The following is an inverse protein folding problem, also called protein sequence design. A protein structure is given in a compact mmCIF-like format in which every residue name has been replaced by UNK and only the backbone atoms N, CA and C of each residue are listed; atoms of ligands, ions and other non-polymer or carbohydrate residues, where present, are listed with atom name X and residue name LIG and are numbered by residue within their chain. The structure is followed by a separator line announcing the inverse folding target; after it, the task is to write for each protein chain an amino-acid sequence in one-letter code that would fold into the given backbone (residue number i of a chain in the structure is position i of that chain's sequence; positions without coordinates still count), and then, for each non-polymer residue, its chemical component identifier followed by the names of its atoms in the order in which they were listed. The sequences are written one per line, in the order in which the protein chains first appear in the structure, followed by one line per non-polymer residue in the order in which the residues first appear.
data_IF_275784870347
#
_entry.id   IF_275784870347
#
_cell.length_a   1.000
_cell.length_b   1.000
_cell.length_c   1.000
_cell.angle_alpha   90.00
_cell.angle_beta   90.00
_cell.angle_gamma   90.00
#
_symmetry.space_group_name_H-M   'P 1'
#
loop_
_entity.id
_entity.type
_entity.pdbx_description
1 polymer ?
#
# COMPACT_ATOMS: atom_id res chain seq x y z
N UNK A 1 -6.30 -9.40 41.61
CA UNK A 1 -5.70 -10.05 42.10
C UNK A 1 -5.20 -11.48 41.16
N UNK A 2 -4.82 -10.84 40.24
CA UNK A 2 -3.60 -12.05 39.56
C UNK A 2 -3.25 -11.58 38.41
N UNK A 3 -2.03 -11.02 38.35
CA UNK A 3 -1.40 -10.00 37.25
C UNK A 3 -0.14 -10.85 36.62
N UNK A 4 -0.13 -12.23 36.98
CA UNK A 4 0.87 -12.80 36.68
C UNK A 4 0.88 -13.70 35.42
N UNK A 5 0.30 -13.76 34.57
CA UNK A 5 0.45 -14.79 33.08
C UNK A 5 0.22 -13.52 31.82
N UNK A 6 1.19 -12.60 32.18
CA UNK A 6 1.25 -11.93 30.53
C UNK A 6 1.16 -13.19 29.48
N UNK A 7 0.10 -12.92 28.69
CA UNK A 7 -0.10 -13.16 27.18
C UNK A 7 1.31 -12.79 26.37
N UNK A 8 2.08 -12.39 26.37
CA UNK A 8 3.05 -11.82 25.26
C UNK A 8 2.61 -12.63 23.55
N UNK A 9 1.68 -11.71 23.63
CA UNK A 9 0.79 -11.72 22.36
C UNK A 9 2.77 -11.68 20.86
N UNK A 10 2.64 -12.75 20.63
CA UNK A 10 4.17 -12.79 19.84
C UNK A 10 3.46 -12.24 18.70
N UNK A 11 3.72 -10.91 18.13
CA UNK A 11 4.04 -10.15 17.19
C UNK A 11 4.85 -11.10 15.95
N UNK A 12 4.12 -11.37 14.98
CA UNK A 12 4.81 -11.96 13.55
C UNK A 12 4.85 -10.88 12.27
N UNK A 13 5.25 -11.26 11.59
CA UNK A 13 5.54 -10.31 10.08
C UNK A 13 4.39 -10.83 9.26
N UNK A 14 3.42 -9.84 8.94
CA UNK A 14 2.64 -9.67 7.96
C UNK A 14 2.76 -9.84 6.84
N UNK A 15 1.95 -9.39 5.76
CA UNK A 15 2.44 -9.86 4.12
C UNK A 15 3.37 -7.70 4.32
N UNK A 16 2.86 -6.60 5.43
CA UNK A 16 4.14 -5.78 5.24
C UNK A 16 4.26 -5.24 6.42
N UNK A 17 4.98 -5.91 7.26
CA UNK A 17 6.10 -5.88 8.17
C UNK A 17 5.23 -6.46 9.66
N UNK A 18 5.47 -5.76 10.90
CA UNK A 18 5.29 -6.05 12.40
C UNK A 18 4.24 -5.00 12.32
N UNK A 19 2.71 -5.47 12.69
CA UNK A 19 2.28 -4.19 13.13
C UNK A 19 1.22 -4.73 14.54
N UNK A 20 0.38 -3.62 15.01
CA UNK A 20 0.23 -3.27 16.46
C UNK A 20 -0.53 -2.56 16.74
N UNK A 21 -1.15 -1.80 18.33
CA UNK A 21 -1.47 -1.20 18.90
C UNK A 21 -0.44 -1.04 19.30
N UNK A 22 -0.18 0.50 19.25
CA UNK A 22 1.80 1.17 19.52
C UNK A 22 1.45 0.95 21.09
N UNK A 23 2.62 0.78 21.14
CA UNK A 23 3.72 1.00 23.08
C UNK A 23 2.03 0.23 23.86
N UNK A 24 1.29 -0.43 23.34
CA UNK A 24 0.78 -1.95 23.73
C UNK A 24 1.00 -3.12 23.12
N UNK A 25 0.83 -3.35 22.18
CA UNK A 25 1.15 -4.51 21.15
C UNK A 25 2.65 -4.52 21.10
N UNK A 26 2.42 -3.49 20.31
CA UNK A 26 4.00 -3.12 19.50
C UNK A 26 4.64 -2.50 20.76
N UNK A 27 5.05 -3.00 21.33
CA UNK A 27 6.08 -2.11 22.75
C UNK A 27 7.40 -1.68 22.15
N UNK A 28 7.88 -0.94 22.81
CA UNK A 28 9.38 -0.50 23.01
C UNK A 28 10.41 -1.72 22.93
N UNK A 29 10.25 -2.12 23.69
CA UNK A 29 10.54 -3.27 24.44
C UNK A 29 11.35 -4.49 23.25
N UNK A 30 9.80 -4.79 22.13
CA UNK A 30 9.92 -5.49 21.53
C UNK A 30 10.40 -4.78 19.88
N UNK A 31 10.08 -3.49 19.51
CA UNK A 31 10.57 -2.55 18.42
C UNK A 31 12.50 -2.78 18.79
N UNK A 32 13.27 -2.66 19.54
CA UNK A 32 14.42 -3.00 19.91
C UNK A 32 14.68 -4.22 19.82
N UNK A 33 13.98 -5.58 20.40
CA UNK A 33 14.53 -6.73 20.14
C UNK A 33 14.59 -6.94 18.44
N UNK A 34 13.01 -6.62 17.96
CA UNK A 34 13.06 -7.10 16.52
C UNK A 34 14.34 -6.32 15.29
N UNK A 35 14.53 -4.31 16.46
CA UNK A 35 15.97 -4.18 15.43
C UNK A 35 16.77 -4.73 15.41
N UNK A 36 17.57 -5.54 16.71
CA UNK A 36 18.58 -5.81 16.85
C UNK A 36 18.21 -7.42 16.01
N UNK A 37 17.47 -8.20 16.05
CA UNK A 37 17.39 -9.38 15.63
C UNK A 37 17.76 -9.60 14.00
N UNK A 38 16.93 -7.90 13.32
CA UNK A 38 17.17 -7.56 11.77
C UNK A 38 18.37 -7.54 11.98
N UNK A 39 19.16 -6.57 12.85
CA UNK A 39 21.02 -5.94 12.45
C UNK A 39 21.55 -7.32 12.36
N UNK A 40 21.29 -8.27 13.31
CA UNK A 40 22.37 -10.02 13.48
C UNK A 40 21.73 -10.69 12.14
N UNK A 41 20.75 -10.22 11.57
CA UNK A 41 20.41 -11.37 10.37
C UNK A 41 20.59 -11.07 9.09
N UNK A 42 20.61 -9.52 8.94
CA UNK A 42 20.62 -8.71 7.75
C UNK A 42 22.23 -8.50 7.63
N UNK A 43 23.34 -8.36 8.41
CA UNK A 43 24.20 -7.71 8.83
C UNK A 43 24.13 -5.95 9.24
N UNK A 44 25.59 -5.75 9.96
CA UNK A 44 25.74 -4.31 10.50
C UNK A 44 25.96 -3.46 9.35
N UNK A 45 26.86 -2.28 9.45
CA UNK A 45 26.80 -1.52 9.05
C UNK A 45 25.55 -0.23 8.97
N UNK A 46 25.84 0.17 7.59
CA UNK A 46 24.34 1.58 8.05
C UNK A 46 23.36 0.67 7.50
N UNK A 47 22.53 1.70 8.17
CA UNK A 47 20.96 1.48 7.84
C UNK A 47 20.22 2.88 8.17
N UNK A 48 19.16 2.59 7.53
CA UNK A 48 18.40 3.97 7.41
C UNK A 48 17.20 3.82 8.48
N UNK A 49 16.55 4.58 9.27
CA UNK A 49 15.67 4.53 9.98
C UNK A 49 14.74 5.98 9.50
N UNK A 50 13.62 5.64 9.11
CA UNK A 50 12.32 6.60 8.85
C UNK A 50 11.00 6.21 9.38
N UNK A 51 10.03 7.24 9.65
CA UNK A 51 8.68 7.12 10.04
C UNK A 51 7.79 7.91 9.67
N UNK A 52 6.60 7.62 9.62
CA UNK A 52 5.56 8.51 9.45
C UNK A 52 5.04 9.69 10.55
N UNK A 53 3.75 10.03 10.69
CA UNK A 53 4.30 11.40 11.38
C UNK A 53 3.05 10.91 12.83
N UNK A 54 3.14 9.57 13.36
CA UNK A 54 2.13 9.38 14.41
C UNK A 54 2.83 9.62 15.58
N UNK A 55 2.11 9.71 16.46
CA UNK A 55 2.69 10.03 17.85
C UNK A 55 3.57 9.38 18.68
N UNK A 56 3.61 7.94 18.23
CA UNK A 56 4.03 6.82 18.81
C UNK A 56 5.35 6.74 18.33
N UNK A 57 5.10 7.20 16.74
CA UNK A 57 7.05 7.27 15.99
C UNK A 57 8.24 7.24 16.85
N UNK A 58 8.26 8.57 17.18
CA UNK A 58 9.92 8.76 17.91
C UNK A 58 10.32 7.85 18.94
N UNK A 59 9.29 7.24 19.62
CA UNK A 59 9.55 6.20 20.97
C UNK A 59 10.03 4.78 20.20
N UNK A 60 9.42 4.71 19.39
CA UNK A 60 9.49 3.31 18.38
C UNK A 60 11.04 3.64 17.37
N UNK A 61 11.26 4.52 16.44
CA UNK A 61 12.38 4.91 16.26
C UNK A 61 13.52 4.85 17.07
N UNK A 62 13.42 5.61 18.13
CA UNK A 62 14.43 5.43 19.35
C UNK A 62 14.55 3.79 19.87
N UNK A 63 14.25 3.11 20.04
CA UNK A 63 13.78 1.68 20.46
C UNK A 63 14.45 0.78 18.96
N UNK A 64 14.37 0.83 18.05
CA UNK A 64 14.68 0.46 16.85
C UNK A 64 16.05 0.72 16.71
N UNK A 65 16.52 1.86 16.87
CA UNK A 65 17.44 2.40 16.64
C UNK A 65 18.82 1.79 17.95
N UNK A 66 18.54 1.85 18.91
CA UNK A 66 19.01 0.88 19.87
C UNK A 66 19.56 -0.38 19.80
N UNK A 67 18.01 -1.30 19.22
CA UNK A 67 17.90 -2.47 18.60
C UNK A 67 19.52 -2.47 17.90
N UNK A 68 18.83 -1.85 16.54
CA UNK A 68 20.00 -2.33 15.15
C UNK A 68 21.27 -2.17 16.10
N UNK A 69 21.59 -1.21 16.77
CA UNK A 69 23.15 -0.92 17.64
C UNK A 69 23.68 -1.77 18.30
N UNK A 70 22.74 -2.15 18.81
CA UNK A 70 23.39 -3.54 19.76
C UNK A 70 22.92 -4.80 18.87
N UNK A 71 22.93 -4.92 17.54
CA UNK A 71 22.93 -6.05 16.37
C UNK A 71 24.02 -5.24 15.84
N UNK A 72 25.01 -4.75 16.22
CA UNK A 72 26.11 -4.27 14.97
C UNK A 72 26.07 -3.30 14.43
N UNK A 73 25.34 -2.66 14.13
CA UNK A 73 24.27 -1.64 12.94
C UNK A 73 24.87 -0.49 13.06
N UNK A 74 25.20 0.88 12.31
CA UNK A 74 24.94 2.05 12.64
C UNK A 74 23.47 2.99 11.98
N UNK A 75 23.20 2.99 12.94
CA UNK A 75 21.85 3.20 12.74
C UNK A 75 21.93 4.59 12.23
N UNK A 76 21.16 5.24 11.05
CA UNK A 76 20.85 6.70 10.63
C UNK A 76 19.27 6.88 10.58
N UNK A 77 18.63 7.99 11.28
CA UNK A 77 17.60 8.56 11.06
C UNK A 77 17.49 9.49 10.35
N UNK A 78 16.27 9.10 9.10
CA UNK A 78 16.35 10.61 8.07
C UNK A 78 14.85 11.15 8.27
N UNK A 79 14.19 11.12 9.61
CA UNK A 79 12.60 11.35 10.48
C UNK A 79 11.59 11.10 9.53
N UNK A 80 10.86 11.87 9.60
CA UNK A 80 10.26 11.63 8.47
C UNK A 80 9.81 11.81 7.38
N UNK A 81 9.69 10.97 6.50
CA UNK A 81 9.64 10.55 5.19
C UNK A 81 8.62 9.30 4.91
N UNK A 82 8.41 9.66 3.46
CA UNK A 82 7.19 8.56 2.59
C UNK A 82 8.08 6.84 3.02
N UNK A 83 7.34 6.07 2.92
CA UNK A 83 8.47 4.72 2.52
C UNK A 83 8.78 4.63 1.19
N UNK A 84 7.99 4.82 -0.40
CA UNK A 84 9.18 4.65 -0.82
C UNK A 84 10.08 5.76 -1.14
N UNK A 85 10.33 6.59 -0.67
CA UNK A 85 11.30 7.79 -0.09
C UNK A 85 12.69 7.05 0.63
N UNK A 86 12.16 6.71 1.62
CA UNK A 86 13.30 5.16 2.47
C UNK A 86 13.35 4.40 1.90
N UNK A 87 12.80 3.52 0.72
CA UNK A 87 13.44 2.50 0.28
C UNK A 87 14.59 3.09 -0.72
N UNK A 88 13.96 4.17 -1.73
CA UNK A 88 14.62 4.68 -2.65
C UNK A 88 15.93 4.88 -1.97
N UNK A 89 15.83 5.72 -0.54
CA UNK A 89 17.47 5.97 -0.39
C UNK A 89 18.25 5.11 0.10
N UNK A 90 17.46 3.75 0.83
CA UNK A 90 17.95 2.69 0.96
C UNK A 90 18.86 1.98 -0.47
N UNK A 91 18.42 2.22 -1.63
CA UNK A 91 18.73 1.52 -2.49
C UNK A 91 19.95 2.29 -3.40
N UNK A 92 20.06 3.84 -3.21
CA UNK A 92 21.27 4.87 -3.15
C UNK A 92 22.13 4.51 -2.74
N UNK A 93 22.08 4.30 -1.00
CA UNK A 93 23.34 3.58 -0.48
C UNK A 93 24.00 2.76 -0.16
N UNK A 94 22.85 1.45 -0.75
CA UNK A 94 23.24 0.08 -0.57
C UNK A 94 23.09 -0.68 0.88
N UNK A 95 22.21 -0.12 1.54
CA UNK A 95 22.07 -0.78 2.89
C UNK A 95 20.27 -0.73 2.96
N UNK A 96 20.40 -1.79 4.02
CA UNK A 96 19.00 -1.99 4.57
C UNK A 96 18.50 -0.80 5.20
N UNK A 97 16.79 -0.93 5.56
CA UNK A 97 16.33 0.10 5.99
C UNK A 97 15.24 -0.48 7.76
N UNK A 98 14.87 0.51 7.84
CA UNK A 98 13.65 -0.01 8.60
C UNK A 98 12.60 1.47 8.91
N UNK A 99 11.28 1.15 8.39
CA UNK A 99 9.99 2.45 8.41
C UNK A 99 9.30 1.99 9.88
N UNK A 100 9.29 3.13 9.88
CA UNK A 100 8.27 3.13 11.50
C UNK A 100 6.82 3.45 11.04
N UNK A 101 5.79 2.62 11.05
CA UNK A 101 4.45 2.94 10.24
C UNK A 101 3.58 1.87 10.32
N UNK A 102 2.37 1.98 10.19
CA UNK A 102 0.63 1.45 10.04
C UNK A 102 0.35 1.81 8.56
N UNK A 103 0.37 2.38 7.83
CA UNK A 103 0.37 2.83 6.65
C UNK A 103 -1.36 3.32 7.25
N UNK A 104 -2.01 2.86 5.81
CA UNK A 104 -3.41 3.58 6.13
C UNK A 104 -4.32 3.61 7.57
N UNK A 105 -3.68 2.64 8.50
CA UNK A 105 -4.62 2.77 9.99
C UNK A 105 -4.51 3.81 10.40
N UNK A 106 -5.53 4.19 11.41
CA UNK A 106 -5.52 4.81 12.33
C UNK A 106 -4.27 5.27 13.59
N UNK A 107 -4.04 6.41 13.99
CA UNK A 107 -2.81 6.83 14.33
C UNK A 107 -2.38 5.98 15.65
N UNK A 108 -3.39 5.07 16.57
CA UNK A 108 -2.93 4.90 17.86
C UNK A 108 -2.30 3.31 17.24
N UNK A 109 -2.47 2.75 16.22
CA UNK A 109 -2.21 1.65 15.15
C UNK A 109 -0.40 2.37 15.01
N UNK A 110 0.92 1.26 15.13
CA UNK A 110 1.88 1.80 14.33
C UNK A 110 2.69 0.46 13.91
N UNK A 111 3.72 0.00 13.25
CA UNK A 111 4.11 -0.83 12.80
C UNK A 111 5.82 -0.63 12.47
N UNK A 112 6.58 -1.61 12.17
CA UNK A 112 8.26 -1.46 11.72
C UNK A 112 7.85 -2.70 10.45
N UNK A 113 8.12 -1.88 9.09
CA UNK A 113 8.63 -2.65 7.84
C UNK A 113 10.15 -2.21 7.60
N UNK A 114 10.51 -3.59 7.55
CA UNK A 114 11.86 -3.79 7.24
C UNK A 114 12.44 -4.32 5.57
N UNK A 115 13.30 -3.36 5.15
CA UNK A 115 13.84 -3.51 3.81
C UNK A 115 15.04 -4.39 3.89
N UNK A 116 15.36 -5.36 3.14
CA UNK A 116 16.79 -5.50 2.78
C UNK A 116 17.65 -4.12 2.19
N UNK A 117 18.63 -4.61 1.54
CA UNK A 117 20.05 -4.10 1.52
C UNK A 117 19.48 -3.47 0.10
N UNK A 118 19.49 -2.70 -0.26
CA UNK A 118 18.86 -1.58 -1.91
C UNK A 118 17.45 -1.50 -1.63
N UNK A 119 16.74 -1.29 -0.65
CA UNK A 119 15.65 -0.70 -0.17
C UNK A 119 14.43 -1.97 -0.82
N UNK A 120 14.56 -3.54 -0.87
CA UNK A 120 14.11 -4.59 -1.21
C UNK A 120 13.17 -4.91 0.11
N UNK A 121 11.55 -5.38 -0.58
CA UNK A 121 11.28 -6.18 0.52
C UNK A 121 12.24 -7.52 0.63
N UNK A 122 11.79 -7.91 2.20
CA UNK A 122 12.33 -9.21 2.55
C UNK A 122 11.95 -10.38 1.94
N UNK A 123 12.30 -11.73 1.98
CA UNK A 123 11.88 -12.93 1.52
C UNK A 123 11.38 -14.04 3.10
N UNK A 124 10.54 -14.49 2.94
CA UNK A 124 9.72 -15.33 3.75
C UNK A 124 10.61 -15.87 4.85
N UNK A 125 11.57 -17.01 4.21
CA UNK A 125 12.87 -17.11 5.04
C UNK A 125 13.83 -16.24 6.22
N UNK A 126 13.52 -15.11 5.32
CA UNK A 126 14.34 -13.90 5.76
C UNK A 126 13.69 -13.28 6.95
N UNK A 127 12.52 -12.97 6.82
CA UNK A 127 11.30 -12.65 7.66
C UNK A 127 11.37 -13.68 8.84
N UNK A 128 11.38 -14.94 8.50
CA UNK A 128 11.11 -16.48 9.38
C UNK A 128 12.91 -16.29 10.63
N UNK A 129 14.04 -16.25 9.90
CA UNK A 129 15.04 -15.95 10.45
C UNK A 129 14.97 -14.51 11.31
N UNK A 130 14.74 -13.68 11.40
CA UNK A 130 14.60 -12.44 12.37
C UNK A 130 13.65 -12.63 12.58
N UNK A 131 12.51 -13.27 13.28
CA UNK A 131 11.19 -13.77 14.29
C UNK A 131 11.76 -14.66 14.57
N UNK A 132 12.54 -16.01 14.81
CA UNK A 132 13.82 -16.63 15.41
C UNK A 132 14.76 -16.06 16.32
N UNK A 133 15.12 -15.00 15.74
CA UNK A 133 16.28 -14.41 16.14
C UNK A 133 15.92 -12.78 17.54
N UNK A 134 14.39 -12.73 17.47
CA UNK A 134 13.98 -12.01 18.65
C UNK A 134 13.79 -12.71 20.06
N UNK A 135 14.72 -11.85 20.79
CA UNK A 135 14.97 -12.25 22.25
C UNK A 135 14.69 -11.46 23.31
N UNK A 136 13.24 -11.12 23.79
CA UNK A 136 13.14 -10.16 24.74
C UNK A 136 13.89 -9.94 26.03
N UNK A 137 14.46 -10.67 26.33
CA UNK A 137 15.74 -10.69 27.90
C UNK A 137 16.79 -9.65 27.69
N UNK A 138 17.12 -9.79 26.26
CA UNK A 138 18.92 -9.09 26.28
C UNK A 138 18.39 -7.61 25.49
N UNK A 139 18.74 -6.63 26.80
CA UNK A 139 18.55 -5.41 26.84
C UNK A 139 19.50 -4.40 25.80
N UNK A 140 18.62 -4.00 25.38
CA UNK A 140 19.44 -2.60 24.34
C UNK A 140 19.70 -1.57 24.71
N UNK A 141 20.60 -0.93 25.08
CA UNK A 141 21.17 0.25 25.49
C UNK A 141 21.03 1.43 24.65
N UNK A 142 20.46 2.82 25.27
CA UNK A 142 20.17 3.88 24.34
C UNK A 142 21.14 4.49 23.40
N UNK A 143 21.10 4.80 22.39
CA UNK A 143 21.60 4.91 21.47
C UNK A 143 20.97 6.36 20.92
N UNK A 144 21.55 7.59 20.51
CA UNK A 144 21.22 8.94 20.02
C UNK A 144 21.86 8.25 18.50
N UNK A 145 20.67 8.29 17.61
CA UNK A 145 20.85 7.86 16.07
C UNK A 145 21.72 9.07 15.29
N UNK A 146 22.92 9.51 14.40
CA UNK A 146 23.00 10.76 13.32
C UNK A 146 21.78 10.41 12.92
N UNK A 147 21.08 12.01 13.01
CA UNK A 147 19.85 12.62 11.84
C UNK A 147 20.33 13.50 10.85
N UNK A 148 19.78 12.73 9.65
CA UNK A 148 20.08 13.71 8.74
C UNK A 148 18.92 14.05 7.82
N UNK A 149 18.54 15.07 6.83
CA UNK A 149 17.45 14.95 6.25
C UNK A 149 17.82 14.68 4.93
N UNK A 150 16.90 13.92 4.33
CA UNK A 150 17.35 13.42 3.09
C UNK A 150 16.31 13.93 1.87
N UNK A 151 15.09 14.15 2.46
CA UNK A 151 13.93 14.14 2.13
C UNK A 151 14.16 15.41 0.51
N UNK A 152 14.78 16.40 0.21
CA UNK A 152 15.57 17.20 -1.35
C UNK A 152 15.78 16.21 -1.73
N UNK A 153 16.97 14.85 -1.49
CA UNK A 153 17.29 14.20 -2.77
C UNK A 153 15.97 13.21 -3.24
N UNK A 154 15.15 12.71 -2.20
CA UNK A 154 13.52 12.34 -2.75
C UNK A 154 12.95 13.14 -3.85
N UNK A 155 12.83 14.62 -3.78
CA UNK A 155 11.93 15.36 -4.45
C UNK A 155 12.79 15.68 -5.72
N UNK A 156 14.06 15.70 -5.46
CA UNK A 156 15.10 15.86 -6.50
C UNK A 156 14.67 14.73 -8.04
N UNK A 157 14.97 13.92 -7.45
CA UNK A 157 14.55 12.22 -7.50
C UNK A 157 13.70 12.61 -8.75
N UNK A 158 12.46 12.96 -8.24
CA UNK A 158 10.82 12.72 -8.74
C UNK A 158 10.81 14.30 -9.80
N UNK A 159 11.32 15.02 -9.41
CA UNK A 159 11.53 16.28 -10.41
C UNK A 159 12.48 16.51 -11.59
N UNK A 160 13.40 15.34 -11.40
CA UNK A 160 14.42 14.92 -12.23
C UNK A 160 13.92 13.97 -13.58
N UNK A 161 12.96 13.21 -13.08
CA UNK A 161 12.34 12.33 -13.98
C UNK A 161 10.93 12.91 -14.59
N UNK A 162 10.58 13.78 -14.39
CA UNK A 162 9.05 14.08 -14.49
C UNK A 162 8.93 15.51 -15.54
N UNK A 163 8.32 15.73 -16.42
CA UNK A 163 8.11 16.81 -17.05
C UNK A 163 7.30 18.25 -16.46
N UNK A 164 7.74 19.43 -16.92
CA UNK A 164 6.53 20.55 -16.47
C UNK A 164 5.09 19.90 -16.27
N UNK A 165 4.44 20.30 -14.58
CA UNK A 165 3.14 20.57 -14.82
C UNK A 165 2.54 22.03 -14.93
N UNK A 166 3.21 22.94 -15.50
CA UNK A 166 2.60 24.18 -15.54
C UNK A 166 1.58 24.06 -16.38
N UNK A 167 0.27 25.14 -15.70
CA UNK A 167 -0.93 25.20 -15.52
C UNK A 167 -1.99 23.73 -15.53
N UNK A 168 -1.73 22.88 -14.93
CA UNK A 168 -2.11 22.18 -13.95
C UNK A 168 -2.83 22.25 -12.85
N UNK A 169 -3.53 22.52 -12.30
CA UNK A 169 -4.58 22.60 -11.04
C UNK A 169 -4.72 21.30 -9.95
N UNK A 170 -4.27 20.97 -9.07
CA UNK A 170 -4.23 19.77 -8.11
C UNK A 170 -4.70 19.52 -7.16
N UNK A 171 -5.67 19.31 -6.78
CA UNK A 171 -5.09 19.06 -4.70
C UNK A 171 -4.69 17.96 -4.42
N UNK A 172 -4.09 18.30 -3.32
CA UNK A 172 -3.08 16.55 -2.64
C UNK A 172 -3.96 16.67 -1.60
N UNK A 173 -4.21 15.45 -1.00
CA UNK A 173 -4.55 15.04 0.18
C UNK A 173 -3.70 14.35 0.97
N UNK A 174 -2.65 14.75 1.74
CA UNK A 174 -1.39 14.19 1.91
C UNK A 174 -1.75 13.53 3.66
N UNK A 175 -3.39 13.02 3.71
CA UNK A 175 -3.46 12.24 4.93
C UNK A 175 -2.81 12.46 6.30
N UNK A 176 -2.66 14.00 6.44
CA UNK A 176 -1.59 14.37 7.89
C UNK A 176 -0.29 13.34 7.80
N UNK A 177 -0.27 12.58 6.89
CA UNK A 177 0.81 11.99 6.85
C UNK A 177 2.34 12.32 6.12
N UNK A 178 3.27 11.03 5.80
CA UNK A 178 4.66 11.98 5.39
C UNK A 178 4.77 12.03 4.21
N UNK A 179 3.70 12.34 3.21
CA UNK A 179 3.69 13.35 2.11
C UNK A 179 3.41 14.56 2.23
N UNK A 180 2.93 14.76 3.50
CA UNK A 180 2.77 16.27 3.85
C UNK A 180 3.60 17.48 3.72
N UNK A 181 4.96 17.31 3.35
CA UNK A 181 5.91 18.23 3.13
C UNK A 181 6.57 17.46 1.23
N UNK A 182 6.52 16.43 1.34
CA UNK A 182 7.31 15.71 0.25
C UNK A 182 5.98 15.92 -1.19
N UNK A 183 5.15 15.79 -1.47
CA UNK A 183 4.30 15.72 -2.92
C UNK A 183 4.05 17.31 -2.75
N UNK A 184 4.00 18.03 -1.78
CA UNK A 184 3.75 19.75 -1.82
C UNK A 184 4.94 20.19 -2.70
N UNK A 185 6.12 19.76 -2.61
CA UNK A 185 7.30 20.42 -2.72
C UNK A 185 7.37 19.68 -4.27
N UNK A 186 7.16 18.61 -4.57
CA UNK A 186 7.70 17.80 -6.05
C UNK A 186 6.16 18.82 -7.23
N UNK A 187 4.97 18.74 -6.24
CA UNK A 187 4.40 19.61 -7.43
C UNK A 187 4.37 20.85 -8.03
N UNK A 188 5.01 21.75 -6.87
CA UNK A 188 5.44 23.24 -6.65
C UNK A 188 6.21 23.12 -7.73
N UNK A 189 7.47 22.52 -7.61
CA UNK A 189 8.93 22.18 -8.08
C UNK A 189 8.63 21.88 -9.67
N UNK A 190 7.58 21.10 -10.08
CA UNK A 190 7.22 21.17 -11.68
C UNK A 190 6.10 22.14 -12.13
N UNK A 191 5.92 23.13 -11.22
CA UNK A 191 5.09 24.36 -11.42
C UNK A 191 3.46 24.06 -11.54
N UNK A 192 2.99 23.09 -11.42
CA UNK A 192 1.65 22.77 -10.54
C UNK A 192 1.03 24.11 -9.82
N UNK A 193 -0.09 24.42 -10.02
CA UNK A 193 -0.93 24.83 -8.99
C UNK A 193 -1.76 23.93 -8.18
N UNK A 194 -0.63 23.98 -7.08
CA UNK A 194 -1.29 22.88 -5.89
C UNK A 194 -2.35 23.37 -4.77
N UNK A 195 -3.51 23.02 -4.39
CA UNK A 195 -4.17 23.10 -3.83
C UNK A 195 -3.94 21.65 -2.44
N UNK A 196 -3.58 22.35 -1.42
CA UNK A 196 -2.79 21.10 -0.12
C UNK A 196 -3.96 21.11 0.85
N UNK A 197 -4.48 19.96 1.01
CA UNK A 197 -5.12 19.82 2.23
C UNK A 197 -4.62 18.38 2.88
N UNK A 198 -4.76 18.28 3.99
CA UNK A 198 -4.58 17.65 5.48
C UNK A 198 -3.11 16.89 5.48
N UNK A 199 -2.54 18.41 5.44
CA UNK A 199 -0.98 18.08 5.42
C UNK A 199 -0.38 18.84 6.58
N UNK A 200 -1.03 19.46 7.58
CA UNK A 200 -0.63 19.63 9.22
C UNK A 200 -1.09 18.50 9.90
N UNK A 201 0.35 17.61 10.20
CA UNK A 201 0.04 16.30 11.36
C UNK A 201 0.21 16.92 12.55
N UNK A 202 -0.45 16.33 13.27
CA UNK A 202 -0.33 16.48 14.84
C UNK A 202 0.05 15.26 15.83
N UNK A 203 0.69 14.53 14.89
CA UNK A 203 0.37 12.86 15.23
C UNK A 203 -0.68 12.03 15.66
N UNK A 204 -1.89 12.50 15.74
CA UNK A 204 -3.23 11.81 16.03
C UNK A 204 -4.04 11.54 15.43
N UNK A 205 -4.00 12.76 14.55
CA UNK A 205 -4.60 12.79 12.48
C UNK A 205 -4.66 12.30 11.54
N UNK A 206 -3.52 11.65 11.82
CA UNK A 206 -2.90 10.66 10.03
C UNK A 206 -4.53 9.74 10.07
N UNK A 207 -4.33 9.35 8.90
CA UNK A 207 -5.37 8.77 8.37
C UNK A 207 -6.69 9.27 8.90
N UNK A 208 -7.13 10.66 9.49
CA UNK A 208 -8.47 10.20 10.16
C UNK A 208 -9.46 11.15 9.40
N UNK A 209 -10.06 10.38 8.33
CA UNK A 209 -11.20 10.76 7.20
C UNK A 209 -11.04 11.76 5.96
N UNK A 210 -9.40 10.89 6.02
CA UNK A 210 -8.38 11.56 5.12
C UNK A 210 -7.95 10.66 4.12
N UNK A 211 -7.19 11.44 2.92
CA UNK A 211 -6.61 10.50 2.44
C UNK A 211 -6.80 9.12 1.40
N UNK A 212 -5.97 8.08 1.13
CA UNK A 212 -6.61 7.03 -0.13
C UNK A 212 -7.67 6.52 0.65
N UNK A 213 -7.97 6.48 1.65
CA UNK A 213 -9.17 5.50 1.93
C UNK A 213 -10.58 6.50 2.80
N UNK A 214 -10.21 7.65 2.74
CA UNK A 214 -11.38 8.54 3.23
C UNK A 214 -11.55 9.87 1.95
N UNK A 215 -12.32 10.02 0.64
CA UNK A 215 -11.37 10.42 -0.41
C UNK A 215 -12.79 11.82 -0.43
N UNK A 216 -13.65 11.96 0.39
CA UNK A 216 -14.84 13.16 0.18
C UNK A 216 -14.59 14.15 0.63
N UNK A 217 -13.59 14.36 1.00
CA UNK A 217 -13.40 15.86 1.55
C UNK A 217 -11.88 16.16 0.47
N UNK A 218 -11.59 15.51 -0.61
CA UNK A 218 -10.50 15.47 -1.69
C UNK A 218 -11.60 15.90 -2.58
N UNK A 219 -12.31 15.12 -2.80
CA UNK A 219 -13.56 15.19 -3.66
C UNK A 219 -14.31 16.89 -3.76
N UNK A 220 -14.72 16.75 -2.19
CA UNK A 220 -15.07 18.22 -2.23
C UNK A 220 -14.26 19.71 -2.58
N UNK A 221 -13.06 19.09 -2.66
CA UNK A 221 -11.79 20.33 -2.64
C UNK A 221 -11.82 20.43 -4.28
N UNK A 222 -11.85 19.16 -4.36
CA UNK A 222 -11.90 19.32 -6.53
C UNK A 222 -12.63 19.90 -7.16
N UNK A 223 -13.94 19.88 -6.77
CA UNK A 223 -15.12 20.77 -7.41
C UNK A 223 -14.77 22.05 -7.01
N UNK A 224 -14.50 21.99 -5.97
CA UNK A 224 -14.49 23.93 -5.04
C UNK A 224 -13.67 24.40 -5.58
N UNK A 225 -12.30 24.24 -6.20
CA UNK A 225 -11.48 25.11 -6.66
C UNK A 225 -11.52 24.89 -7.99
N UNK A 226 -12.16 23.95 -9.01
CA UNK A 226 -12.41 23.57 -10.24
C UNK A 226 -11.08 22.99 -10.84
N UNK A 227 -10.44 22.24 -9.63
CA UNK A 227 -9.24 21.32 -10.39
C UNK A 227 -9.64 20.48 -11.08
N UNK A 228 -7.99 20.39 -12.23
CA UNK A 228 -8.41 19.11 -13.16
C UNK A 228 -8.15 17.38 -12.55
N UNK A 229 -7.76 17.57 -11.27
CA UNK A 229 -7.73 15.92 -10.75
C UNK A 229 -6.89 16.62 -9.38
N UNK A 230 -7.71 15.63 -7.98
CA UNK A 230 -7.03 15.25 -7.23
C UNK A 230 -6.53 14.19 -6.62
N UNK A 231 -5.32 13.96 -6.11
CA UNK A 231 -4.70 13.15 -6.01
C UNK A 231 -4.71 12.48 -3.91
N UNK A 232 -5.43 11.63 -3.03
CA UNK A 232 -5.05 10.90 -2.15
C UNK A 232 -4.25 10.23 -1.43
N UNK A 233 -2.62 10.45 -0.78
CA UNK A 233 -2.18 9.36 -0.76
C UNK A 233 -2.42 8.83 1.00
N UNK A 234 -1.43 7.91 1.18
CA UNK A 234 -1.68 7.71 2.56
C UNK A 234 -1.43 7.38 3.80
N UNK A 235 -1.05 7.28 4.91
CA UNK A 235 0.16 7.77 5.87
C UNK A 235 1.04 7.74 5.77
N UNK A 236 1.73 6.65 4.52
CA UNK A 236 3.00 6.59 4.81
C UNK A 236 3.70 6.54 2.89
N UNK A 237 2.47 6.84 2.18
CA UNK A 237 2.48 7.10 0.93
C UNK A 237 2.82 6.43 -0.38
N UNK A 238 2.44 5.20 0.57
CA UNK A 238 2.94 3.99 -0.84
C UNK A 238 1.88 3.89 -1.68
N UNK A 239 0.91 4.55 -1.41
CA UNK A 239 -0.72 4.31 -2.02
C UNK A 239 -0.71 5.93 -2.52
N UNK A 240 -1.80 5.43 -3.91
CA UNK A 240 -2.65 6.70 -4.42
C UNK A 240 -3.99 6.50 -4.80
N UNK A 241 -5.00 6.98 -4.46
CA UNK A 241 -6.18 7.23 -5.13
C UNK A 241 -6.37 8.51 -5.37
N UNK A 242 -7.02 8.62 -6.97
CA UNK A 242 -7.24 9.94 -7.64
C UNK A 242 -8.72 10.48 -7.81
N UNK A 243 -9.14 11.65 -7.73
CA UNK A 243 -10.23 12.33 -8.01
C UNK A 243 -10.21 13.08 -9.11
N UNK A 244 -11.64 12.76 -10.17
CA UNK A 244 -11.95 13.71 -10.97
C UNK A 244 -12.20 14.54 -10.76
N UNK A 245 -12.05 15.77 -12.28
CA UNK A 245 -13.06 16.94 -11.67
C UNK A 245 -14.62 17.31 -11.56
N UNK A 246 -15.21 15.70 -11.73
CA UNK A 246 -16.11 16.26 -11.43
C UNK A 246 -16.70 15.44 -9.50
N UNK A 247 -15.71 15.11 -9.27
CA UNK A 247 -15.47 14.63 -7.62
C UNK A 247 -15.57 13.56 -7.75
N UNK A 248 -15.67 12.13 -8.84
CA UNK A 248 -15.51 10.97 -9.07
C UNK A 248 -14.02 10.11 -8.31
N UNK A 249 -14.54 9.33 -7.67
CA UNK A 249 -13.12 8.76 -7.00
C UNK A 249 -12.80 7.62 -8.14
N UNK A 250 -11.50 7.47 -8.75
CA UNK A 250 -10.56 6.79 -9.34
C UNK A 250 -10.01 6.12 -8.86
N UNK A 251 -10.03 4.96 -8.62
CA UNK A 251 -9.34 3.45 -7.93
C UNK A 251 -8.19 2.93 -8.38
N UNK A 252 -7.61 2.02 -7.73
CA UNK A 252 -6.15 1.97 -8.52
C UNK A 252 -5.88 0.58 -9.24
N UNK A 253 -7.38 0.15 -9.44
CA UNK A 253 -7.51 -0.73 -11.15
C UNK A 253 -7.69 0.55 -12.43
N UNK A 254 -8.31 1.28 -11.97
CA UNK A 254 -8.03 2.41 -13.02
C UNK A 254 -6.89 3.08 -12.95
N UNK A 255 -6.07 3.30 -12.08
CA UNK A 255 -4.97 4.14 -12.11
C UNK A 255 -3.89 2.59 -12.76
N UNK A 256 -3.83 1.61 -12.56
CA UNK A 256 -3.09 0.60 -13.11
C UNK A 256 -3.59 0.32 -14.54
N UNK A 257 -4.84 0.28 -15.14
CA UNK A 257 -5.21 -0.02 -15.98
C UNK A 257 -4.92 1.40 -17.39
N UNK A 258 -4.79 2.51 -16.48
CA UNK A 258 -4.48 4.00 -17.37
C UNK A 258 -2.74 4.01 -17.58
N UNK A 259 -2.22 3.44 -16.45
CA UNK A 259 -0.50 3.64 -16.49
C UNK A 259 0.00 2.47 -17.17
N UNK A 260 -0.45 0.87 -17.62
CA UNK A 260 -0.50 0.55 -18.45
C UNK A 260 -0.48 0.46 -20.00
N UNK A 261 -1.50 0.99 -19.92
CA UNK A 261 -1.61 1.85 -21.75
C UNK A 261 -0.82 2.91 -21.68
N UNK A 262 -0.37 3.85 -20.64
CA UNK A 262 0.54 4.94 -20.70
C UNK A 262 2.04 4.18 -21.31
N UNK A 263 2.40 3.05 -20.62
CA UNK A 263 4.07 2.65 -20.70
C UNK A 263 3.83 2.03 -21.97
N UNK A 264 2.61 1.22 -22.45
CA UNK A 264 2.65 0.60 -23.83
C UNK A 264 2.68 1.53 -24.70
N UNK A 265 1.96 2.72 -24.66
CA UNK A 265 2.40 3.73 -25.45
C UNK A 265 3.65 4.43 -25.65
N UNK A 266 4.09 4.47 -24.68
CA UNK A 266 5.89 4.67 -24.32
C UNK A 266 6.50 3.62 -25.29
N UNK A 267 6.34 2.53 -25.00
CA UNK A 267 7.27 1.06 -25.69
C UNK A 267 7.56 0.48 -24.66
N UNK A 268 6.93 1.22 -23.05
CA UNK A 268 8.26 0.81 -21.99
C UNK A 268 6.96 -0.42 -20.65
N UNK A 269 6.20 -0.62 -21.20
CA UNK A 269 5.01 -2.06 -21.19
C UNK A 269 5.92 -3.49 -21.37
N UNK A 270 7.14 -3.78 -20.42
CA UNK A 270 7.45 -5.32 -20.56
C UNK A 270 6.93 -6.35 -20.97
N UNK A 271 6.46 -7.16 -22.47
CA UNK A 271 6.05 -8.16 -22.11
C UNK A 271 4.46 -8.02 -22.48
N UNK A 272 4.10 -6.89 -23.15
CA UNK A 272 2.75 -6.00 -23.09
C UNK A 272 1.83 -6.72 -21.63
N UNK A 273 2.80 -7.13 -20.49
CA UNK A 273 2.10 -7.35 -19.42
C UNK A 273 1.71 -6.74 -18.13
N UNK A 274 0.76 -6.60 -17.17
CA UNK A 274 0.22 -5.96 -16.10
C UNK A 274 0.24 -6.84 -14.99
N UNK A 275 0.45 -6.62 -14.05
CA UNK A 275 0.71 -7.77 -12.54
C UNK A 275 -0.13 -7.05 -11.58
N UNK A 276 -1.91 -7.77 -11.21
CA UNK A 276 -2.42 -7.35 -10.11
C UNK A 276 -2.71 -8.60 -9.44
N UNK A 277 -3.69 -8.28 -8.16
CA UNK A 277 -4.25 -9.36 -7.28
C UNK A 277 -5.10 -9.84 -8.04
N UNK A 278 -5.72 -10.86 -7.19
CA UNK A 278 -7.29 -11.64 -7.34
C UNK A 278 -7.96 -10.55 -6.65
N UNK A 279 -8.19 -9.37 -6.30
CA UNK A 279 -8.90 -8.25 -5.92
C UNK A 279 -9.35 -7.39 -6.99
N UNK A 280 -8.41 -7.20 -7.90
CA UNK A 280 -8.56 -6.22 -9.21
C UNK A 280 -10.10 -7.03 -9.82
N UNK A 281 -11.23 -5.67 -9.89
CA UNK A 281 -12.09 -5.70 -10.78
C UNK A 281 -12.01 -6.73 -12.14
N UNK A 282 -13.06 -7.55 -12.26
CA UNK A 282 -13.50 -8.03 -13.55
C UNK A 282 -13.23 -7.25 -14.48
N UNK A 283 -13.48 -6.25 -14.42
CA UNK A 283 -14.01 -4.86 -15.71
C UNK A 283 -11.97 -4.77 -16.41
N UNK A 284 -11.53 -4.71 -15.43
CA UNK A 284 -9.81 -4.62 -15.15
C UNK A 284 -9.47 -5.87 -16.66
N UNK A 285 -9.70 -6.72 -15.72
CA UNK A 285 -9.24 -7.92 -16.49
C UNK A 285 -9.74 -7.76 -18.23
N UNK A 286 -11.24 -7.11 -18.44
CA UNK A 286 -11.88 -7.30 -19.60
C UNK A 286 -10.94 -6.22 -20.88
N UNK A 287 -10.62 -5.47 -19.84
CA UNK A 287 -10.43 -3.73 -20.46
C UNK A 287 -8.61 -4.07 -21.29
N UNK A 288 -8.00 -4.76 -20.08
CA UNK A 288 -6.40 -4.99 -20.89
C UNK A 288 -6.41 -6.11 -21.71
N UNK A 289 -7.73 -7.36 -21.98
CA UNK A 289 -7.32 -8.38 -23.07
C UNK A 289 -7.57 -7.25 -23.87
N UNK A 290 -8.85 -6.63 -24.02
CA UNK A 290 -9.53 -6.06 -25.03
C UNK A 290 -8.48 -4.79 -25.61
N UNK A 291 -7.79 -4.56 -25.09
CA UNK A 291 -6.69 -3.39 -25.44
C UNK A 291 -5.12 -4.47 -25.66
N UNK A 292 -5.37 -5.71 -25.70
CA UNK A 292 -3.87 -7.02 -25.86
C UNK A 292 -3.16 -6.95 -24.94
N UNK A 293 -3.17 -6.40 -23.88
CA UNK A 293 -2.44 -6.76 -22.58
C UNK A 293 -2.67 -7.72 -21.69
N UNK A 294 -1.45 -8.34 -21.40
CA UNK A 294 -1.73 -9.47 -20.76
C UNK A 294 -1.76 -9.59 -18.99
N UNK A 295 -1.98 -9.86 -18.33
CA UNK A 295 -2.86 -9.86 -16.82
C UNK A 295 -1.94 -10.56 -16.31
N UNK A 296 -1.02 -10.53 -15.59
CA UNK A 296 -0.62 -11.87 -14.39
C UNK A 296 -1.36 -11.59 -13.13
N UNK A 297 -2.22 -12.45 -12.64
CA UNK A 297 -2.73 -12.20 -11.63
C UNK A 297 -2.19 -12.88 -10.21
N UNK A 298 -1.83 -12.65 -9.19
CA UNK A 298 -1.28 -13.18 -8.07
C UNK A 298 -2.70 -13.01 -6.55
N UNK A 299 -2.01 -13.83 -5.39
CA UNK A 299 -2.80 -13.59 -3.80
C UNK A 299 -2.48 -12.21 -3.53
N UNK A 300 -3.53 -12.04 -2.57
CA UNK A 300 -3.89 -10.27 -2.00
C UNK A 300 -2.03 -9.99 -1.41
N UNK A 301 -1.21 -8.80 -1.92
CA UNK A 301 -0.62 -8.24 -1.01
C UNK A 301 0.63 -8.14 -1.92
N UNK A 302 1.21 -6.75 -1.39
CA UNK A 302 2.05 -6.27 -2.51
C UNK A 302 3.48 -7.21 -2.55
N UNK A 303 3.52 -7.89 -1.88
CA UNK A 303 4.73 -9.24 -1.72
C UNK A 303 4.82 -10.05 -3.14
N UNK A 304 3.50 -10.49 -3.06
CA UNK A 304 3.37 -10.87 -4.42
C UNK A 304 2.69 -10.44 -6.12
N UNK A 305 2.80 -9.50 -6.00
CA UNK A 305 3.24 -8.08 -7.04
C UNK A 305 4.55 -7.99 -7.19
N UNK A 306 5.02 -7.63 -6.38
CA UNK A 306 6.83 -7.60 -6.93
C UNK A 306 7.67 -9.11 -6.97
N UNK A 307 7.03 -9.98 -6.48
CA UNK A 307 7.56 -11.31 -6.66
C UNK A 307 7.62 -11.50 -7.85
N UNK A 308 5.91 -11.57 -8.69
CA UNK A 308 5.25 -11.51 -9.94
C UNK A 308 6.26 -10.66 -10.93
N UNK A 309 6.45 -9.42 -10.62
CA UNK A 309 7.03 -8.08 -11.55
C UNK A 309 8.24 -8.79 -11.58
N UNK A 310 9.27 -9.12 -10.59
CA UNK A 310 10.94 -9.53 -10.68
C UNK A 310 11.16 -10.62 -11.53
N UNK A 311 9.95 -12.20 -11.11
CA UNK A 311 9.71 -13.18 -11.78
C UNK A 311 9.95 -13.07 -13.11
N UNK A 312 8.72 -12.07 -14.05
CA UNK A 312 8.62 -12.00 -15.33
C UNK A 312 9.36 -10.93 -15.86
N UNK A 313 9.75 -10.14 -15.52
CA UNK A 313 10.44 -9.28 -15.84
C UNK A 313 9.78 -7.45 -16.02
N UNK A 314 8.41 -7.67 -15.33
CA UNK A 314 7.31 -6.70 -15.70
C UNK A 314 7.50 -5.10 -15.10
N UNK A 315 7.17 -4.32 -15.93
CA UNK A 315 7.00 -2.69 -15.54
C UNK A 315 6.40 -2.84 -14.42
N UNK A 316 5.11 -3.11 -14.83
CA UNK A 316 3.94 -2.61 -13.88
C UNK A 316 3.36 -2.98 -12.84
N UNK A 317 2.68 -3.13 -12.05
CA UNK A 317 1.44 -4.01 -11.22
C UNK A 317 1.42 -2.93 -9.67
N UNK A 318 -0.02 -3.53 -9.42
CA UNK A 318 -0.70 -3.00 -8.01
C UNK A 318 -1.57 -3.91 -7.42
N UNK A 319 -2.46 -2.67 -7.05
CA UNK A 319 -3.59 -3.12 -6.08
C UNK A 319 -4.46 -2.59 -6.50
N UNK A 320 -6.11 -2.75 -6.42
CA UNK A 320 -7.25 -2.13 -6.25
C UNK A 320 -6.71 -0.93 -5.17
N UNK A 321 -6.33 -1.15 -3.98
CA UNK A 321 -5.86 0.25 -3.01
C UNK A 321 -5.30 1.38 -3.56
N UNK A 322 -4.52 1.68 -4.60
CA UNK A 322 -3.73 2.33 -4.77
C UNK A 322 -2.37 1.98 -4.76
N UNK A 323 -1.72 0.64 -4.51
CA UNK A 323 -1.09 0.47 -3.90
C UNK A 323 -0.06 0.38 -5.74
N UNK A 324 0.53 1.44 -6.46
CA UNK A 324 1.15 0.96 -7.44
C UNK A 324 2.85 0.78 -7.61
N UNK A 325 2.87 -0.25 -7.92
CA UNK A 325 4.78 -0.25 -8.43
C UNK A 325 4.85 0.27 -9.90
N UNK A 326 5.98 0.76 -10.27
CA UNK A 326 6.35 0.78 -11.41
C UNK A 326 8.05 0.30 -11.45
N UNK A 327 8.08 -0.68 -11.37
CA UNK A 327 9.28 -1.77 -11.21
C UNK A 327 10.34 -1.34 -11.89
N UNK A 328 10.92 -0.69 -13.07
CA UNK A 328 11.74 0.11 -13.46
C UNK A 328 12.23 1.01 -12.69
N UNK A 329 11.86 1.77 -12.11
CA UNK A 329 11.88 3.00 -11.08
C UNK A 329 11.99 2.96 -9.84
N UNK A 330 10.86 1.74 -8.98
CA UNK A 330 11.07 1.74 -7.40
C UNK A 330 11.12 0.59 -7.46
N UNK A 331 11.27 -0.23 -5.75
CA UNK A 331 11.23 -1.40 -5.41
C UNK A 331 10.45 -1.21 -4.23
N UNK A 332 9.46 -0.45 -4.44
CA UNK A 332 7.65 -0.63 -3.46
C UNK A 332 6.90 0.32 -4.38
N UNK A 333 6.00 0.25 -3.55
CA UNK A 333 4.93 0.65 -4.22
C UNK A 333 5.23 2.68 -3.92
N UNK A 334 4.95 3.18 -4.94
CA UNK A 334 5.00 4.79 -4.45
C UNK A 334 3.78 5.62 -5.15
N UNK A 335 3.18 5.75 -4.30
CA UNK A 335 1.62 6.69 -4.43
C UNK A 335 2.02 8.24 -5.01
N UNK A 336 3.12 8.63 -5.16
CA UNK A 336 3.57 9.84 -5.52
C UNK A 336 4.08 9.85 -6.94
N UNK A 337 5.22 8.99 -6.87
CA UNK A 337 5.51 8.19 -8.72
C UNK A 337 4.22 8.23 -9.34
N UNK A 338 3.48 7.78 -9.09
CA UNK A 338 1.80 7.20 -9.67
C UNK A 338 0.58 8.26 -10.08
N UNK A 339 0.80 9.38 -9.12
CA UNK A 339 0.29 10.09 -9.00
C UNK A 339 1.03 11.21 -10.10
N UNK A 340 2.26 11.63 -9.99
CA UNK A 340 3.46 12.23 -10.94
C UNK A 340 3.06 11.35 -12.48
N UNK A 341 2.86 10.58 -12.24
CA UNK A 341 2.86 9.58 -14.39
C UNK A 341 1.51 9.90 -14.48
N UNK A 342 0.15 9.64 -13.51
CA UNK A 342 -1.31 9.96 -13.82
C UNK A 342 -1.21 11.50 -14.08
N UNK A 343 -0.65 12.59 -13.18
CA UNK A 343 -1.14 14.21 -14.02
C UNK A 343 -0.16 14.49 -15.04
N UNK A 344 1.07 14.04 -15.21
CA UNK A 344 1.57 14.04 -16.76
C UNK A 344 0.36 13.66 -18.04
N UNK A 345 -0.06 12.15 -17.63
CA UNK A 345 -0.93 11.31 -18.73
C UNK A 345 -2.30 12.51 -19.12
N UNK A 346 -2.61 13.01 -18.23
CA UNK A 346 -3.88 13.92 -18.01
C UNK A 346 -3.48 14.96 -18.69
N UNK A 347 -2.76 15.84 -18.05
CA UNK A 347 -1.91 16.90 -18.83
C UNK A 347 -1.52 16.65 -20.36
N UNK A 348 -0.91 15.92 -20.79
CA UNK A 348 -0.31 15.72 -21.84
C UNK A 348 -1.11 15.43 -23.30
N UNK A 349 -2.13 14.69 -23.06
CA UNK A 349 -2.97 14.74 -23.60
C UNK A 349 -4.44 15.13 -23.95
N UNK A 350 -3.89 16.11 -22.83
CA UNK A 350 -5.51 17.48 -22.83
C UNK A 350 -6.50 17.00 -22.74
N UNK A 351 -7.10 15.54 -22.22
CA UNK A 351 -8.08 15.07 -21.70
C UNK A 351 -8.53 14.83 -20.49
N UNK A 352 -9.90 15.09 -19.93
CA UNK A 352 -10.20 15.01 -18.54
C UNK A 352 -10.13 13.71 -18.16
N UNK A 353 -9.70 13.60 -16.58
CA UNK A 353 -9.49 12.16 -15.80
C UNK A 353 -10.38 11.51 -16.07
N UNK A 354 -11.83 12.30 -15.81
CA UNK A 354 -13.24 11.37 -15.78
C UNK A 354 -13.26 10.77 -17.37
N UNK A 355 -12.56 11.58 -18.51
CA UNK A 355 -12.77 10.42 -19.86
C UNK A 355 -12.51 9.62 -19.99
N UNK A 356 -10.77 9.32 -19.39
CA UNK A 356 -9.59 8.67 -19.33
C UNK A 356 -10.00 7.51 -18.46
N UNK A 357 -10.70 7.50 -17.42
CA UNK A 357 -11.03 6.73 -16.43
C UNK A 357 -12.67 6.22 -16.92
N UNK A 358 -13.30 6.88 -17.43
CA UNK A 358 -14.49 5.94 -17.94
C UNK A 358 -14.32 5.28 -19.26
N UNK A 359 -13.09 5.49 -20.11
CA UNK A 359 -13.27 4.73 -21.49
C UNK A 359 -12.23 3.73 -21.16
N UNK A 360 -11.21 3.35 -20.06
CA UNK A 360 -10.09 2.70 -20.00
C UNK A 360 -10.82 1.60 -19.65
N UNK A 361 -11.88 1.30 -18.64
CA UNK A 361 -12.46 -0.41 -18.20
C UNK A 361 -13.98 0.71 -17.43
N UNK A 362 -14.97 -0.54 -18.07
CA UNK A 362 -15.98 -0.75 -17.39
C UNK A 362 -16.22 -1.26 -15.76
N UNK A 363 -16.41 -0.12 -14.55
CA UNK A 363 -16.23 -1.10 -13.38
C UNK A 363 -17.59 -2.25 -13.34
N UNK A 364 -17.36 -3.01 -12.43
CA UNK A 364 -18.27 -3.88 -12.33
C UNK A 364 -18.45 -4.07 -10.56
N UNK A 365 -20.21 -3.44 -10.28
CA UNK A 365 -20.17 -3.60 -8.84
C UNK A 365 -19.90 -4.76 -8.10
N UNK A 366 -19.26 -5.01 -7.16
CA UNK A 366 -18.64 -5.21 -6.21
C UNK A 366 -19.02 -5.31 -4.61
N UNK A 367 -19.84 -6.59 -4.34
CA UNK A 367 -19.91 -6.93 -2.69
C UNK A 367 -19.16 -7.61 -2.16
N UNK A 368 -18.56 -7.61 -1.14
CA UNK A 368 -17.60 -8.15 -0.10
C UNK A 368 -18.51 -8.37 1.13
N UNK A 369 -18.97 -9.35 1.33
CA UNK A 369 -19.61 -10.38 2.61
C UNK A 369 -18.50 -11.14 3.24
N UNK A 370 -18.48 -10.38 4.99
CA UNK A 370 -17.40 -11.19 6.30
C UNK A 370 -18.38 -12.20 6.79
N UNK A 371 -18.31 -13.41 6.29
CA UNK A 371 -19.25 -14.32 7.13
C UNK A 371 -18.17 -14.72 8.32
N UNK A 372 -19.06 -14.87 9.73
CA UNK A 372 -18.09 -15.46 10.97
C UNK A 372 -18.38 -16.96 10.60
N UNK A 373 -17.45 -17.53 11.13
CA UNK A 373 -17.41 -19.34 11.13
C UNK A 373 -17.07 -19.67 12.71
N UNK A 374 -17.19 -20.80 12.95
CA UNK A 374 -17.09 -21.26 14.21
C UNK A 374 -15.40 -21.39 14.14
N UNK A 375 -14.64 -22.15 13.29
CA UNK A 375 -13.57 -22.60 13.04
C UNK A 375 -12.77 -21.54 11.72
N UNK A 376 -11.28 -21.93 11.63
CA UNK A 376 -10.88 -21.60 10.41
C UNK A 376 -10.77 -22.41 9.46
N UNK A 377 -11.27 -22.21 8.15
CA UNK A 377 -11.75 -23.07 7.03
C UNK A 377 -10.62 -22.71 6.13
N UNK A 378 -9.62 -23.10 6.26
CA UNK A 378 -8.58 -22.71 4.59
C UNK A 378 -8.80 -22.78 3.55
N UNK A 379 -9.46 -24.14 3.42
CA UNK A 379 -9.97 -24.62 2.21
C UNK A 379 -11.46 -24.53 1.78
N UNK A 380 -12.02 -23.18 2.66
CA UNK A 380 -13.12 -22.80 2.30
C UNK A 380 -13.91 -23.02 0.57
N UNK A 381 -13.35 -22.34 0.24
CA UNK A 381 -13.18 -22.00 -1.30
C UNK A 381 -13.28 -23.67 -1.88
N UNK A 382 -12.79 -24.46 -2.03
CA UNK A 382 -13.10 -25.87 -2.63
C UNK A 382 -13.61 -26.76 -2.09
N UNK A 383 -14.13 -26.59 -0.56
CA UNK A 383 -15.25 -26.89 -0.21
C UNK A 383 -16.56 -26.56 -0.64
N UNK A 384 -16.59 -25.34 -0.78
CA UNK A 384 -17.74 -24.64 -1.86
C UNK A 384 -17.96 -24.56 -3.14
N UNK A 385 -16.84 -25.56 -3.71
CA UNK A 385 -16.59 -25.48 -5.09
C UNK A 385 -17.94 -25.44 -6.15
N UNK A 386 -18.29 -26.27 -6.08
CA UNK A 386 -20.19 -26.63 -6.40
C UNK A 386 -20.96 -25.12 -6.33
N UNK A 387 -21.13 -24.92 -5.34
CA UNK A 387 -22.13 -23.55 -4.81
C UNK A 387 -22.06 -22.37 -5.43
N UNK A 388 -19.84 -22.35 -5.47
CA UNK A 388 -19.53 -21.49 -6.14
C UNK A 388 -19.43 -21.35 -8.03
N UNK A 389 -19.38 -22.34 -8.51
CA UNK A 389 -19.69 -22.98 -10.08
C UNK A 389 -20.66 -23.03 -10.57
N UNK A 390 -21.88 -22.63 -9.68
CA UNK A 390 -23.27 -22.64 -10.30
C UNK A 390 -23.73 -21.04 -10.21
N UNK A 391 -23.25 -20.60 -9.44
CA UNK A 391 -23.48 -19.08 -8.84
C UNK A 391 -22.66 -18.65 -10.08
N UNK A 392 -21.30 -18.95 -10.47
CA UNK A 392 -20.88 -18.17 -11.45
C UNK A 392 -21.64 -18.55 -12.80
N UNK A 393 -22.08 -19.56 -13.27
CA UNK A 393 -22.32 -20.00 -14.36
C UNK A 393 -24.32 -18.99 -14.22
N UNK A 394 -24.92 -18.74 -13.18
CA UNK A 394 -25.87 -17.58 -13.60
C UNK A 394 -25.27 -16.32 -13.66
N UNK A 395 -24.22 -16.09 -12.74
CA UNK A 395 -23.78 -14.54 -13.42
C UNK A 395 -23.46 -14.64 -15.11
N UNK A 396 -22.92 -15.34 -15.73
CA UNK A 396 -22.22 -15.76 -16.78
C UNK A 396 -20.78 -15.08 -17.32
N UNK A 397 -21.07 -14.22 -18.41
CA UNK A 397 -19.37 -13.93 -18.66
C UNK A 397 -19.68 -12.01 -17.79
N UNK A 398 -20.64 -11.89 -17.24
CA UNK A 398 -20.61 -10.64 -16.19
C UNK A 398 -20.75 -9.97 -14.91
N UNK A 399 -19.83 -11.84 -14.24
CA UNK A 399 -19.52 -11.39 -12.88
C UNK A 399 -18.54 -12.39 -12.68
N UNK A 400 -18.13 -12.32 -11.24
CA UNK A 400 -17.38 -13.60 -10.94
C UNK A 400 -17.43 -13.22 -9.24
N UNK A 401 -16.69 -14.50 -8.71
CA UNK A 401 -17.20 -15.09 -7.63
C UNK A 401 -15.77 -15.73 -6.52
N UNK A 402 -15.27 -14.47 -5.68
CA UNK A 402 -14.43 -14.94 -4.93
C UNK A 402 -14.29 -15.51 -3.42
N UNK A 403 -14.28 -16.80 -3.27
CA UNK A 403 -14.46 -17.41 -1.36
C UNK A 403 -13.06 -17.21 -1.32
N UNK A 404 -12.90 -16.87 0.05
CA UNK A 404 -11.25 -16.82 0.61
C UNK A 404 -11.88 -17.02 2.01
N UNK A 405 -10.76 -18.11 3.14
CA UNK A 405 -10.73 -18.18 4.40
C UNK A 405 -9.97 -16.37 5.09
N UNK A 406 -10.01 -16.18 5.65
CA UNK A 406 -9.10 -14.93 6.57
C UNK A 406 -7.68 -16.04 7.08
N UNK A 407 -6.26 -15.15 6.82
CA UNK A 407 -5.27 -15.57 7.24
C UNK A 407 -5.57 -15.72 8.87
N UNK A 408 -6.05 -14.61 9.66
CA UNK A 408 -6.23 -14.66 10.69
C UNK A 408 -7.00 -14.60 11.63
N UNK A 409 -8.12 -14.51 11.37
CA UNK A 409 -9.24 -14.49 12.03
C UNK A 409 -10.36 -15.81 11.43
N UNK A 410 -11.15 -16.40 12.41
CA UNK A 410 -12.31 -17.60 11.96
C UNK A 410 -13.54 -16.69 11.38
N UNK A 411 -12.85 -15.85 10.36
CA UNK A 411 -14.25 -15.76 9.16
C UNK A 411 -13.38 -15.97 7.80
N UNK A 412 -14.59 -16.41 6.92
CA UNK A 412 -14.74 -16.56 5.15
C UNK A 412 -15.45 -15.42 4.53
N UNK A 413 -14.20 -14.75 3.85
CA UNK A 413 -14.71 -13.44 2.92
C UNK A 413 -15.43 -14.27 1.36
N UNK A 414 -16.48 -13.37 1.42
CA UNK A 414 -17.39 -14.00 -0.09
C UNK A 414 -17.45 -12.83 -0.89
N UNK A 415 -16.91 -12.65 -2.15
CA UNK A 415 -16.66 -11.54 -3.24
C UNK A 415 -18.19 -11.95 -3.91
N UNK A 416 -18.20 -11.27 -4.39
CA UNK A 416 -19.27 -10.72 -5.88
C UNK A 416 -19.43 -10.04 -6.71
N UNK A 417 -18.91 -9.82 -7.78
CA UNK A 417 -19.00 -9.05 -8.94
C UNK A 417 -19.82 -9.49 -9.76
N UNK A 418 -21.24 -8.38 -10.64
CA UNK A 418 -21.78 -8.61 -11.44
C UNK A 418 -22.09 -7.19 -12.02
N UNK A 419 -22.86 -7.34 -13.02
CA UNK A 419 -23.65 -6.24 -13.91
C UNK A 419 -24.43 -5.22 -13.33
N UNK A 420 -25.24 -5.38 -12.31
CA UNK A 420 -25.46 -4.87 -11.19
C UNK A 420 -25.36 -4.24 -9.94
N UNK A 421 -25.08 -4.30 -8.66
CA UNK A 421 -25.32 -4.31 -7.37
C UNK A 421 -26.19 -5.33 -6.87
N UNK A 422 -27.54 -5.24 -7.30
CA UNK A 422 -28.49 -5.75 -6.63
C UNK A 422 -28.67 -7.47 -7.17
N UNK A 423 -27.92 -7.53 -8.29
CA UNK A 423 -26.97 -9.06 -8.54
C UNK A 423 -26.06 -9.77 -7.66
N UNK A 424 -25.20 -8.97 -7.66
CA UNK A 424 -24.16 -9.07 -7.16
C UNK A 424 -24.08 -8.99 -5.65
N UNK A 425 -25.03 -7.87 -4.67
CA UNK A 425 -25.78 -8.11 -3.31
C UNK A 425 -26.23 -9.76 -3.34
N UNK A 426 -27.12 -10.13 -3.83
CA UNK A 426 -28.40 -11.01 -3.91
C UNK A 426 -27.52 -13.00 -3.94
N UNK A 427 -26.55 -13.09 -4.50
CA UNK A 427 -25.64 -13.98 -5.04
C UNK A 427 -25.00 -13.75 -3.62
N UNK A 428 -23.97 -12.83 -2.95
CA UNK A 428 -23.26 -12.34 -2.30
C UNK A 428 -23.82 -12.81 -0.86
N UNK A 429 -25.10 -12.28 -0.56
CA UNK A 429 -25.75 -12.93 0.71
C UNK A 429 -26.01 -14.32 0.27
N UNK A 430 -26.66 -15.00 -0.85
CA UNK A 430 -27.32 -16.47 -1.19
C UNK A 430 -25.38 -17.51 -0.41
N UNK A 431 -24.50 -16.93 -1.37
CA UNK A 431 -23.33 -17.51 -1.11
C UNK A 431 -22.87 -17.28 0.75
N UNK A 432 -23.13 -16.38 1.17
CA UNK A 432 -23.18 -15.94 2.38
C UNK A 432 -23.93 -16.69 3.67
N UNK A 433 -24.96 -17.06 3.10
CA UNK A 433 -26.08 -18.04 4.18
C UNK A 433 -24.99 -19.49 3.87
N UNK A 434 -24.73 -20.15 2.44
CA UNK A 434 -24.61 -21.31 2.82
C UNK A 434 -23.20 -21.59 3.06
N UNK A 435 -22.13 -20.41 3.42
CA UNK A 435 -21.02 -20.53 4.47
C UNK A 435 -21.38 -20.53 5.84
N UNK A 436 -22.19 -19.59 5.88
CA UNK A 436 -23.10 -19.42 7.72
C UNK A 436 -23.60 -20.75 7.86
N UNK A 437 -24.17 -21.53 7.26
CA UNK A 437 -24.95 -22.82 7.32
C UNK A 437 -24.12 -24.17 7.52
N UNK A 438 -22.64 -24.03 6.62
CA UNK A 438 -21.57 -25.29 7.13
C UNK A 438 -21.02 -24.96 7.57
N UNK A 439 -20.53 -23.93 7.65
CA UNK A 439 -18.85 -23.28 8.67
C UNK A 439 -19.50 -22.46 9.96
N UNK A 440 -20.52 -22.23 9.94
CA UNK A 440 -21.01 -21.47 11.16
C UNK A 440 -21.48 -21.74 13.00
#
# INVERSE_FOLDING_TARGET
LDRENGIHVSLKFGTDGVRGVALTDLTTDYAAALGRAAAVVLGGGRWLIGRDTRESGPALEAAVVAGLAAGGAEPVSVGVVPTPALAWLAAQYGCPAAMITASHNPWHDNGVKIFGTGGVKLADEVERAIEAAIDLHQPCPVVEPVVVDERDRYVLHLVDGHGSLRGLRVVLDCANGAMSQVAPAVFAALGADAVVIHAQPDGRNINDRCGATHTESLAAEVVAHGATLGLAFDGDGDRVIAVDHLGRTVDGDRLIALAALQLREEGALHHDTVVVTVMSNIGFHKAMAAAGVNVVTTGVGDRYVLEALDGGGFSIGGEQSGHIIYRDVATTGDGLLAGLRLAEYVHGHHRTLADLAGEVMTGYPQVLVNVKVADRHPRAAEELAVEIADAEQALGGDGRILVRASGTEPLVRVMVEAATDDIARSVADRLAAVVHTRFG
#
